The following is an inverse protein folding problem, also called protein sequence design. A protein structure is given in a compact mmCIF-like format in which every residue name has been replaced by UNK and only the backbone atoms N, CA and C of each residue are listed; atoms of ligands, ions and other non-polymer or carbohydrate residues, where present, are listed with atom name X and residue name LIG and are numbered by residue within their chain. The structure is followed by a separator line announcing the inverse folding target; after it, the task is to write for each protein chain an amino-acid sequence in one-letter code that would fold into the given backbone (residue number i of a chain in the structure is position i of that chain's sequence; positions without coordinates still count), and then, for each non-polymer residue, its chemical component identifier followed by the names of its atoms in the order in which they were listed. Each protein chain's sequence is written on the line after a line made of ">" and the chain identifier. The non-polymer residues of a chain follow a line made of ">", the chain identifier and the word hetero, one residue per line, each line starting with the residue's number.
data_IF_448613681093
#
_entry.id   IF_448613681093
#
_cell.length_a   1.000
_cell.length_b   1.000
_cell.length_c   1.000
_cell.angle_alpha   90.00
_cell.angle_beta   90.00
_cell.angle_gamma   90.00
#
_symmetry.space_group_name_H-M   'P 1'
#
loop_
_entity.id
_entity.type
_entity.pdbx_description
1 polymer ?
#
# COMPACT_ATOMS: atom_id res chain seq x y z
N UNK A 1 2.77 7.51 5.32
CA UNK A 1 3.23 7.74 4.06
C UNK A 1 2.16 7.94 2.40
N UNK A 2 2.35 9.47 1.74
CA UNK A 2 1.76 9.36 0.86
C UNK A 2 2.50 9.91 -0.17
N UNK A 3 2.70 8.88 -1.50
CA UNK A 3 3.48 9.29 -2.62
C UNK A 3 2.70 9.35 -3.47
N UNK A 4 2.67 10.33 -3.93
CA UNK A 4 1.65 10.59 -5.01
C UNK A 4 2.77 11.69 -6.87
N UNK A 5 2.61 10.80 -7.91
CA UNK A 5 3.49 11.15 -9.02
C UNK A 5 2.43 12.36 -9.96
N UNK A 6 1.11 12.52 -9.60
CA UNK A 6 0.23 13.22 -10.45
C UNK A 6 0.05 12.74 -11.52
N UNK A 7 0.69 13.52 -12.98
CA UNK A 7 0.61 12.96 -14.20
C UNK A 7 1.75 12.07 -14.36
N UNK A 8 2.82 12.04 -14.00
CA UNK A 8 3.96 11.63 -14.39
C UNK A 8 4.04 10.17 -14.24
N UNK A 9 4.92 9.23 -14.66
CA UNK A 9 5.90 7.65 -14.76
C UNK A 9 6.39 8.05 -13.48
N UNK A 10 6.42 7.58 -12.56
CA UNK A 10 7.34 7.44 -11.13
C UNK A 10 7.35 5.46 -11.00
N UNK A 11 8.50 5.36 -10.83
CA UNK A 11 8.72 4.01 -10.42
C UNK A 11 9.09 4.05 -8.90
N UNK A 12 8.29 3.46 -8.33
CA UNK A 12 8.58 3.54 -6.43
C UNK A 12 9.03 2.02 -6.03
N UNK A 13 10.31 1.85 -5.42
CA UNK A 13 10.99 1.13 -4.77
C UNK A 13 11.05 1.92 -3.27
N UNK A 14 10.27 0.49 -2.62
CA UNK A 14 9.96 0.73 -1.06
C UNK A 14 11.10 -0.75 -0.70
N UNK A 15 11.84 -0.77 0.40
CA UNK A 15 12.40 -2.21 0.77
C UNK A 15 13.03 -1.49 2.06
N UNK A 16 13.00 -2.71 2.68
CA UNK A 16 12.96 -2.94 4.29
C UNK A 16 12.87 -2.29 5.26
N UNK A 17 11.58 -1.22 5.16
CA UNK A 17 11.10 -0.47 6.43
C UNK A 17 10.33 -0.90 6.77
N UNK A 18 9.49 -0.39 8.11
CA UNK A 18 8.51 -0.61 8.75
C UNK A 18 7.82 0.35 8.83
N UNK A 19 6.42 0.33 8.68
CA UNK A 19 5.67 1.25 9.00
C UNK A 19 4.40 0.98 9.56
N UNK A 20 4.27 1.75 10.78
CA UNK A 20 3.51 1.25 12.25
C UNK A 20 3.24 1.87 13.07
N UNK A 21 1.87 1.70 13.67
CA UNK A 21 1.00 2.58 14.77
C UNK A 21 0.45 4.13 13.50
N UNK A 22 0.74 4.04 12.64
CA UNK A 22 -0.11 5.06 11.71
C UNK A 22 -1.41 5.33 11.95
N UNK A 23 -1.88 6.41 12.51
CA UNK A 23 -3.52 7.13 12.55
C UNK A 23 -3.82 7.89 11.51
N UNK A 24 -4.57 7.22 10.27
CA UNK A 24 -4.90 8.56 9.27
C UNK A 24 -6.29 8.96 9.40
N UNK A 25 -6.24 10.35 8.91
CA UNK A 25 -7.51 10.69 8.31
C UNK A 25 -7.32 10.71 6.56
N UNK A 26 -7.80 9.74 5.83
CA UNK A 26 -8.02 9.74 4.37
C UNK A 26 -7.05 9.14 3.62
N UNK A 27 -6.28 7.41 4.10
CA UNK A 27 -5.65 7.22 3.46
C UNK A 27 -5.13 5.58 4.26
N UNK A 28 -3.93 5.06 3.68
CA UNK A 28 -3.15 4.09 4.63
C UNK A 28 -1.93 4.52 5.43
N UNK A 29 -1.57 3.73 5.95
CA UNK A 29 -0.17 3.72 6.27
C UNK A 29 1.02 4.16 5.31
N UNK A 30 0.53 3.72 4.32
CA UNK A 30 1.20 4.02 3.20
C UNK A 30 0.43 4.17 1.90
N UNK A 31 0.22 5.23 1.18
CA UNK A 31 -0.56 5.21 0.08
C UNK A 31 -0.01 5.58 -1.36
N UNK A 32 -0.12 4.81 -2.14
CA UNK A 32 0.31 5.14 -3.50
C UNK A 32 -0.33 5.64 -4.62
N UNK A 33 0.04 6.98 -5.46
CA UNK A 33 -0.65 7.08 -6.65
C UNK A 33 0.60 7.55 -7.43
N UNK A 34 1.32 6.49 -8.80
CA UNK A 34 1.40 6.65 -9.94
C UNK A 34 1.05 6.07 -10.93
N UNK A 35 1.69 6.46 -11.91
CA UNK A 35 1.63 5.50 -13.39
C UNK A 35 2.45 4.75 -13.47
N UNK A 36 3.67 4.71 -13.25
CA UNK A 36 4.39 3.60 -13.09
C UNK A 36 4.81 2.71 -12.03
N UNK A 37 5.95 1.97 -12.25
CA UNK A 37 6.09 0.60 -11.45
C UNK A 37 6.41 0.49 -10.02
N UNK A 38 5.73 -0.17 -9.25
CA UNK A 38 5.91 -0.04 -7.71
C UNK A 38 5.91 -1.54 -7.25
N UNK A 39 7.35 -1.39 -6.48
CA UNK A 39 8.09 -2.88 -5.92
C UNK A 39 7.80 -2.29 -4.14
N UNK A 40 7.50 -3.81 -3.55
CA UNK A 40 7.37 -3.36 -2.32
C UNK A 40 7.89 -4.63 -2.07
N UNK A 41 9.24 -4.39 -1.59
CA UNK A 41 10.27 -5.67 -1.16
C UNK A 41 10.73 -5.47 0.89
N UNK A 42 10.65 -6.84 1.23
CA UNK A 42 10.88 -7.28 2.44
C UNK A 42 10.15 -6.21 3.92
N UNK A 43 9.24 -5.63 3.57
CA UNK A 43 8.90 -4.62 4.54
C UNK A 43 7.96 -4.99 5.72
N UNK A 44 7.18 -4.16 6.52
CA UNK A 44 6.56 -4.86 7.60
C UNK A 44 6.14 -3.37 7.75
N UNK A 45 4.58 -3.85 7.53
CA UNK A 45 3.01 -2.29 7.66
C UNK A 45 2.36 -2.95 8.59
N UNK A 46 2.70 -2.36 9.62
CA UNK A 46 1.55 -3.26 11.17
C UNK A 46 1.07 -2.26 11.61
N UNK A 47 -0.32 -2.75 12.63
CA UNK A 47 -0.98 -1.85 13.28
C UNK A 47 -1.12 -0.27 12.88
N UNK A 48 -1.73 -0.46 11.43
CA UNK A 48 -1.77 1.09 11.20
C UNK A 48 -3.64 1.14 10.89
N UNK A 49 -4.01 2.27 10.96
CA UNK A 49 -5.58 2.23 10.85
C UNK A 49 -5.81 3.98 10.46
N UNK A 50 -6.72 3.53 9.58
CA UNK A 50 -7.61 4.24 8.67
C UNK A 50 -8.83 4.77 9.11
N UNK A 51 -9.03 6.02 8.73
CA UNK A 51 -10.93 6.37 9.17
C UNK A 51 -11.55 6.07 6.95
N UNK A 52 -10.78 5.95 6.72
CA UNK A 52 -11.09 6.09 5.14
C UNK A 52 -10.74 4.50 4.65
N UNK A 53 -10.12 4.56 3.94
CA UNK A 53 -9.63 2.90 2.82
C UNK A 53 -8.16 2.35 3.25
N UNK A 54 -8.19 1.41 3.32
CA UNK A 54 -6.59 1.09 3.54
C UNK A 54 -6.08 0.82 5.03
N UNK A 55 -6.62 -0.23 5.48
CA UNK A 55 -5.93 0.40 7.06
C UNK A 55 -4.15 0.63 6.86
N UNK A 56 -2.88 -0.18 5.99
CA UNK A 56 -1.89 -0.48 6.09
C UNK A 56 -1.31 -0.02 5.09
N UNK A 57 -1.59 -0.24 3.53
CA UNK A 57 -1.51 -0.03 2.69
C UNK A 57 -2.15 0.08 1.36
N UNK A 58 -2.17 1.27 0.25
CA UNK A 58 -3.11 1.76 -0.45
C UNK A 58 -2.75 1.78 -1.61
N UNK A 59 -3.09 0.87 -2.69
CA UNK A 59 -2.38 1.58 -3.87
C UNK A 59 -3.37 2.13 -5.04
N UNK A 60 -3.86 3.27 -5.57
CA UNK A 60 -4.80 3.77 -5.70
C UNK A 60 -4.54 3.71 -7.46
N UNK A 61 -3.37 3.82 -7.65
CA UNK A 61 -2.71 3.52 -9.29
C UNK A 61 -1.37 3.22 -9.44
N UNK A 62 -1.08 1.90 -10.24
CA UNK A 62 0.67 1.60 -10.46
C UNK A 62 -0.20 0.75 -12.40
N UNK A 63 1.40 1.14 -13.23
CA UNK A 63 1.15 0.11 -13.82
C UNK A 63 1.38 -1.05 -13.76
N UNK A 64 2.37 -1.54 -12.89
CA UNK A 64 3.06 -2.66 -12.21
C UNK A 64 3.08 -2.67 -10.66
N UNK A 65 2.57 -3.64 -10.37
CA UNK A 65 3.02 -3.75 -8.70
C UNK A 65 3.11 -4.84 -8.26
N UNK A 66 4.54 -4.83 -7.77
CA UNK A 66 5.25 -6.10 -6.99
C UNK A 66 5.54 -6.10 -5.99
N UNK A 67 4.84 -7.14 -4.76
CA UNK A 67 5.20 -7.29 -3.45
C UNK A 67 5.72 -8.46 -2.68
N UNK A 68 6.86 -8.37 -2.47
CA UNK A 68 7.61 -9.61 -2.11
C UNK A 68 8.04 -9.86 -0.20
N UNK A 69 7.68 -10.54 0.12
CA UNK A 69 8.47 -10.60 1.72
C UNK A 69 7.92 -9.89 2.47
N UNK A 70 6.98 -9.39 2.36
CA UNK A 70 6.14 -8.19 2.87
C UNK A 70 5.10 -8.85 3.74
N UNK A 71 5.10 -7.95 5.09
CA UNK A 71 4.04 -8.39 6.05
C UNK A 71 3.24 -7.30 6.18
N UNK A 72 2.06 -7.41 5.95
CA UNK A 72 0.97 -6.19 6.23
C UNK A 72 0.13 -6.62 7.85
N UNK A 73 0.32 -6.47 8.61
CA UNK A 73 -0.91 -7.48 10.15
C UNK A 73 -0.88 -6.24 11.01
N UNK A 74 -2.49 -6.49 11.61
CA UNK A 74 -3.09 -5.08 12.58
C UNK A 74 -3.32 -4.22 12.08
N UNK A 75 -3.63 -4.12 10.45
CA UNK A 75 -4.02 -2.85 9.72
C UNK A 75 -5.65 -2.97 9.65
N UNK A 76 -6.16 -1.45 9.92
CA UNK A 76 -7.98 -1.41 10.09
C UNK A 76 -8.06 -0.24 9.38
N UNK A 77 -9.45 -0.15 8.94
CA UNK A 77 -9.82 0.57 8.39
C UNK A 77 -11.61 1.03 8.35
N UNK A 78 -12.07 2.01 9.28
CA UNK A 78 -13.26 2.00 9.46
C UNK A 78 -14.30 2.08 8.24
N UNK A 79 -13.96 2.21 6.86
CA UNK A 79 -15.08 2.19 5.88
C UNK A 79 -14.93 1.22 4.95
N UNK A 80 -16.14 0.06 5.88
CA UNK A 80 -16.58 -0.94 4.77
C UNK A 80 -16.09 -1.18 3.19
N UNK A 81 -15.47 -0.59 2.73
CA UNK A 81 -15.59 -0.63 1.29
C UNK A 81 -13.78 -1.07 1.31
N UNK A 82 -14.24 -2.51 0.61
CA UNK A 82 -13.18 -3.52 0.81
C UNK A 82 -11.89 -3.07 0.74
N UNK A 83 -11.59 -2.55 1.89
CA UNK A 83 -10.19 -3.20 2.62
C UNK A 83 -10.19 -3.32 3.66
N UNK A 84 -10.67 -4.55 4.00
CA UNK A 84 -9.64 -5.52 4.76
C UNK A 84 -8.56 -6.29 4.52
N UNK A 85 -8.42 -5.75 3.34
CA UNK A 85 -7.05 -5.95 2.68
C UNK A 85 -5.86 -5.56 3.21
N UNK A 86 -4.96 -5.60 3.98
CA UNK A 86 -3.54 -6.79 4.09
C UNK A 86 -2.68 -5.88 2.91
N UNK A 87 -3.27 -5.72 1.59
CA UNK A 87 -2.66 -5.29 0.18
C UNK A 87 -4.14 -5.18 -0.60
N UNK A 88 -4.35 -3.73 -0.63
CA UNK A 88 -5.50 -3.46 -1.87
C UNK A 88 -4.72 -2.94 -3.30
N UNK A 89 -4.87 -3.71 -4.15
CA UNK A 89 -4.40 -3.13 -6.02
C UNK A 89 -5.30 -3.27 -6.55
N UNK A 90 -5.81 -1.67 -7.38
CA UNK A 90 -6.47 -1.82 -8.21
C UNK A 90 -6.39 -1.64 -9.94
N UNK A 91 -5.09 -2.26 -9.58
CA UNK A 91 -4.06 -2.73 -11.27
C UNK A 91 -3.42 -4.04 -10.93
N UNK A 92 -4.13 -5.20 -12.04
CA UNK A 92 -3.34 -6.30 -12.22
C UNK A 92 -2.19 -6.24 -12.55
N UNK A 93 -1.22 -6.65 -11.83
CA UNK A 93 0.16 -7.57 -12.48
C UNK A 93 0.63 -8.68 -11.35
N UNK A 94 1.17 -9.61 -12.09
CA UNK A 94 0.92 -11.35 -10.96
C UNK A 94 1.76 -11.06 -9.87
N UNK A 95 0.87 -11.47 -9.50
CA UNK A 95 0.37 -12.35 -7.67
C UNK A 95 1.84 -13.62 -8.03
N UNK A 96 3.25 -13.36 -8.33
CA UNK A 96 4.04 -14.59 -7.75
C UNK A 96 4.22 -15.00 -5.96
N UNK A 97 3.51 -15.32 -5.64
CA UNK A 97 3.39 -16.04 -4.39
C UNK A 97 4.71 -17.18 -4.36
N UNK A 98 5.92 -16.97 -4.10
CA UNK A 98 6.93 -17.87 -4.30
C UNK A 98 6.75 -18.66 -2.27
#
# INVERSE_FOLDING_TARGET
>A
MLIDSGSNELNINIENITVRNGKVSGGAGIRIKTKGEVTIDKCNIQNNYSTSHGGGLYIESASTLLISKTTANNNTASNRGISAAVLYATSIGEFSSN
#
